data_IF_455776871328
#
_entry.id   IF_455776871328
#
_cell.length_a   1.000
_cell.length_b   1.000
_cell.length_c   1.000
_cell.angle_alpha   90.00
_cell.angle_beta   90.00
_cell.angle_gamma   90.00
#
_symmetry.space_group_name_H-M   'P 1'
#
loop_
_entity.id
_entity.type
_entity.pdbx_description
1 polymer ?
#
# COMPACT_ATOMS: atom_id res chain seq x y z
N UNK A 1 5.20 -11.46 -1.20
CA UNK A 1 4.67 -10.50 -0.87
C UNK A 1 4.89 -10.59 0.56
N UNK A 2 5.18 -9.29 1.34
CA UNK A 2 5.18 -9.31 2.97
C UNK A 2 4.06 -8.54 3.29
N UNK A 3 3.89 -8.71 4.74
CA UNK A 3 2.85 -7.75 5.04
C UNK A 3 3.32 -7.85 6.93
N UNK A 4 2.98 -6.53 7.53
CA UNK A 4 3.09 -6.48 9.13
C UNK A 4 1.73 -5.96 9.22
N UNK A 5 1.24 -6.56 10.29
CA UNK A 5 0.25 -6.15 10.97
C UNK A 5 0.71 -4.93 12.54
N UNK A 6 -0.60 -4.07 12.12
CA UNK A 6 0.00 -3.18 13.48
C UNK A 6 -0.56 -3.46 14.79
N UNK A 7 -0.11 -2.73 16.12
CA UNK A 7 -0.25 -2.63 17.49
C UNK A 7 -0.29 -3.80 17.85
N UNK A 8 1.44 -4.62 18.02
CA UNK A 8 2.45 -5.48 18.59
C UNK A 8 1.08 -6.33 18.90
N UNK A 9 0.56 -7.52 17.86
CA UNK A 9 -0.70 -8.65 18.10
C UNK A 9 0.75 -9.25 18.47
N UNK A 10 -0.09 -10.96 19.11
CA UNK A 10 0.83 -12.16 19.24
C UNK A 10 0.34 -13.02 17.64
N UNK A 11 1.21 -13.72 17.44
CA UNK A 11 1.06 -15.14 16.91
C UNK A 11 -0.42 -15.20 16.22
N UNK A 12 -1.21 -15.46 17.51
CA UNK A 12 -2.59 -16.03 17.12
C UNK A 12 -3.22 -15.07 17.07
N UNK A 13 -3.49 -13.65 17.22
CA UNK A 13 -4.00 -12.57 16.34
C UNK A 13 -3.58 -12.54 15.01
N UNK A 14 -2.21 -12.38 14.71
CA UNK A 14 -1.56 -12.43 13.32
C UNK A 14 -2.42 -13.27 12.29
N UNK A 15 -2.37 -14.86 12.82
CA UNK A 15 -3.17 -15.70 11.86
C UNK A 15 -4.57 -15.00 12.07
N UNK A 16 -5.27 -15.20 12.72
CA UNK A 16 -7.09 -14.78 12.81
C UNK A 16 -7.07 -12.86 11.81
N UNK A 17 -6.26 -11.84 11.91
CA UNK A 17 -6.17 -10.86 11.23
C UNK A 17 -6.29 -11.79 9.85
N UNK A 18 -4.68 -11.90 9.53
CA UNK A 18 -4.77 -12.55 8.20
C UNK A 18 -5.72 -13.31 7.92
N UNK A 19 -6.36 -14.22 8.29
CA UNK A 19 -7.15 -15.56 7.49
C UNK A 19 -8.71 -14.40 6.60
N UNK A 20 -8.95 -13.21 7.76
CA UNK A 20 -9.71 -12.26 7.60
C UNK A 20 -9.59 -11.71 6.11
N UNK A 21 -8.11 -11.37 5.98
CA UNK A 21 -7.34 -10.67 4.88
C UNK A 21 -7.87 -11.67 3.62
N UNK A 22 -7.19 -13.16 3.93
CA UNK A 22 -7.36 -14.10 2.96
C UNK A 22 -8.82 -14.53 2.57
N UNK A 23 -9.90 -14.57 3.27
CA UNK A 23 -11.20 -14.73 3.38
C UNK A 23 -11.52 -13.54 2.25
N UNK A 24 -11.36 -12.17 2.72
CA UNK A 24 -12.04 -11.22 1.73
C UNK A 24 -11.26 -11.43 0.26
N UNK A 25 -9.96 -11.45 0.19
CA UNK A 25 -9.92 -11.76 -1.13
C UNK A 25 -9.91 -12.87 -2.09
N UNK A 26 -10.36 -13.99 -1.30
CA UNK A 26 -10.90 -15.21 -1.55
C UNK A 26 -12.45 -14.90 -2.46
N UNK A 27 -12.82 -14.11 -1.26
CA UNK A 27 -14.60 -13.67 -1.75
C UNK A 27 -14.42 -12.92 -3.34
N UNK A 28 -13.22 -12.06 -3.47
CA UNK A 28 -12.80 -11.51 -4.76
C UNK A 28 -12.27 -12.47 -5.64
N UNK A 29 -12.36 -13.45 -5.59
CA UNK A 29 -11.88 -14.37 -6.66
C UNK A 29 -10.37 -14.33 -6.79
N UNK A 30 -9.61 -13.89 -5.80
CA UNK A 30 -8.14 -13.80 -5.34
C UNK A 30 -7.76 -14.93 -4.76
N UNK A 31 -6.89 -15.91 -5.02
CA UNK A 31 -6.58 -16.71 -4.35
C UNK A 31 -4.84 -16.56 -4.02
N UNK A 32 -4.31 -16.40 -2.99
CA UNK A 32 -3.43 -16.59 -2.27
C UNK A 32 -2.76 -17.86 -1.09
N UNK A 33 -2.05 -18.03 -1.13
CA UNK A 33 -1.11 -18.50 0.30
C UNK A 33 -0.41 -17.74 1.37
N UNK A 34 -1.06 -18.06 2.56
CA UNK A 34 -0.45 -17.34 4.01
C UNK A 34 0.63 -17.71 4.84
N UNK A 35 1.41 -17.32 5.08
CA UNK A 35 2.32 -18.17 5.98
C UNK A 35 2.64 -16.96 7.11
N UNK A 36 2.25 -17.40 8.49
CA UNK A 36 2.87 -16.29 9.43
C UNK A 36 4.44 -16.97 9.89
N UNK A 37 5.54 -16.34 9.57
CA UNK A 37 6.73 -16.44 9.73
C UNK A 37 7.23 -15.46 11.25
N UNK A 38 6.31 -14.66 11.75
CA UNK A 38 7.14 -13.64 13.03
C UNK A 38 5.65 -13.47 13.52
N UNK A 39 5.34 -12.65 15.03
CA UNK A 39 4.30 -12.44 15.73
C UNK A 39 3.62 -11.72 15.35
N UNK A 40 4.44 -10.40 14.47
CA UNK A 40 3.33 -9.47 13.39
C UNK A 40 3.66 -9.50 11.81
N UNK A 41 4.37 -10.44 11.39
CA UNK A 41 4.71 -10.57 10.17
C UNK A 41 4.17 -11.57 9.11
N UNK A 42 3.74 -11.57 8.27
CA UNK A 42 3.46 -12.55 7.11
C UNK A 42 4.00 -12.85 5.90
N UNK A 43 4.32 -13.64 5.67
CA UNK A 43 4.25 -13.89 3.89
C UNK A 43 3.17 -14.37 3.18
N UNK A 44 2.68 -13.50 2.24
CA UNK A 44 2.06 -14.20 0.99
C UNK A 44 2.73 -14.15 -0.11
N UNK A 45 2.05 -15.38 -0.59
CA UNK A 45 2.44 -16.42 -1.81
C UNK A 45 1.35 -16.10 -2.57
N UNK A 46 1.66 -15.49 -3.84
CA UNK A 46 0.59 -15.52 -5.23
C UNK A 46 0.90 -16.39 -6.19
N UNK A 47 -0.31 -16.59 -6.84
CA UNK A 47 0.30 -17.61 -8.03
C UNK A 47 0.74 -16.59 -9.39
N UNK A 48 -0.61 -15.47 -9.02
CA UNK A 48 0.25 -14.24 -10.44
C UNK A 48 -0.12 -13.46 -9.64
N UNK A 49 1.36 -12.65 -10.53
CA UNK A 49 1.93 -11.44 -10.00
C UNK A 49 0.98 -10.13 -10.15
N UNK A 50 -0.33 -10.31 -11.34
CA UNK A 50 -0.93 -9.16 -11.94
C UNK A 50 -1.53 -8.49 -10.78
N UNK A 51 -2.13 -9.68 -9.40
CA UNK A 51 -3.17 -9.41 -8.47
C UNK A 51 -2.31 -8.69 -7.59
N UNK A 52 -0.68 -8.61 -7.68
CA UNK A 52 -0.06 -8.27 -6.49
C UNK A 52 -0.62 -6.35 -6.22
N UNK A 53 -0.83 -5.81 -6.91
CA UNK A 53 -1.16 -4.70 -6.85
C UNK A 53 -2.46 -4.36 -6.14
N UNK A 54 -3.57 -5.28 -6.47
CA UNK A 54 -4.59 -5.12 -5.98
C UNK A 54 -4.62 -5.65 -4.69
N UNK A 55 -3.85 -6.65 -4.53
CA UNK A 55 -3.71 -6.95 -2.60
C UNK A 55 -3.10 -6.36 -2.04
N UNK A 56 -1.98 -5.69 -2.47
CA UNK A 56 -1.35 -4.80 -2.19
C UNK A 56 -2.11 -3.53 -1.53
N UNK A 57 -3.35 -3.04 -2.41
CA UNK A 57 -3.57 -1.81 -2.45
C UNK A 57 -4.88 -2.17 -1.12
N UNK A 58 -5.45 -3.40 -1.00
CA UNK A 58 -6.58 -3.81 -0.23
C UNK A 58 -5.81 -3.91 1.25
N UNK A 59 -4.73 -4.55 1.43
CA UNK A 59 -3.74 -4.31 2.27
C UNK A 59 -3.46 -3.19 2.90
N UNK A 60 -3.31 -2.44 2.08
CA UNK A 60 -2.78 -0.90 2.83
C UNK A 60 -4.00 -0.58 3.11
N UNK A 61 -5.29 -0.50 2.57
CA UNK A 61 -6.41 0.13 3.22
C UNK A 61 -7.09 -0.66 4.13
N UNK A 62 -6.50 -1.16 4.88
CA UNK A 62 -6.81 -1.92 6.42
C UNK A 62 -6.12 -1.15 7.73
N UNK A 63 -7.35 -0.95 8.53
CA UNK A 63 -6.59 -0.52 10.00
C UNK A 63 -5.26 -1.38 10.51
N UNK A 64 -5.63 -2.51 10.34
CA UNK A 64 -4.73 -3.73 11.06
C UNK A 64 -3.59 -3.81 9.98
N UNK A 65 -3.27 -3.45 9.25
CA UNK A 65 -2.07 -3.35 8.14
C UNK A 65 -0.93 -2.17 8.36
N UNK A 66 0.35 -2.55 8.97
CA UNK A 66 1.25 -1.51 9.03
C UNK A 66 1.90 -1.06 7.76
N UNK A 67 2.42 -2.14 6.87
CA UNK A 67 3.05 -1.92 5.95
C UNK A 67 3.49 -3.31 5.12
N UNK A 68 3.43 -3.25 3.63
CA UNK A 68 3.66 -4.11 2.92
C UNK A 68 5.03 -4.02 1.85
N UNK A 69 5.28 -5.39 1.43
CA UNK A 69 6.57 -5.26 0.78
C UNK A 69 6.48 -5.81 -0.20
N UNK A 70 6.45 -5.40 -1.76
CA UNK A 70 6.66 -6.22 -2.96
C UNK A 70 7.34 -5.72 -3.67
N UNK A 71 8.35 -6.85 -3.67
CA UNK A 71 9.51 -6.66 -4.99
C UNK A 71 10.58 -5.95 -4.31
N UNK A 72 10.89 -5.71 -2.74
CA UNK A 72 12.05 -5.12 -2.33
C UNK A 72 11.57 -3.99 -2.49
N UNK A 73 9.85 -3.59 -2.55
CA UNK A 73 9.59 -1.94 -2.36
C UNK A 73 8.65 -2.29 -1.36
N UNK A 74 8.87 -1.50 0.21
CA UNK A 74 7.92 -0.96 0.96
C UNK A 74 6.86 -0.06 1.02
N UNK A 75 5.76 -0.73 1.34
CA UNK A 75 4.49 0.67 1.29
C UNK A 75 3.54 0.68 2.35
N UNK A 76 3.74 2.09 2.83
CA UNK A 76 3.09 1.99 4.33
C UNK A 76 1.78 2.04 4.71
N UNK A 77 1.04 1.61 5.42
CA UNK A 77 -0.84 1.16 5.65
C UNK A 77 -0.96 1.94 6.38
N UNK A 78 -2.66 2.34 6.41
CA UNK A 78 -3.48 2.85 7.89
C UNK A 78 -2.77 2.60 8.66
N UNK A 79 -2.19 1.42 9.39
CA UNK A 79 -2.34 1.46 10.75
C UNK A 79 -0.69 2.17 11.12
N UNK A 80 -0.21 2.55 10.36
CA UNK A 80 1.11 3.55 10.50
C UNK A 80 0.63 4.49 10.83
N UNK A 81 -0.05 5.41 10.08
CA UNK A 81 -0.53 6.68 9.88
C UNK A 81 -1.19 7.00 11.26
N UNK A 82 -1.86 5.79 11.85
CA UNK A 82 -2.94 6.00 12.74
C UNK A 82 -1.65 5.99 14.39
N UNK A 83 -0.51 5.13 14.18
CA UNK A 83 0.27 5.47 14.96
C UNK A 83 1.46 6.34 15.14
N UNK A 84 1.19 7.48 13.59
CA UNK A 84 2.09 8.53 13.64
C UNK A 84 1.58 9.66 14.59
N UNK A 85 -0.14 9.42 14.27
CA UNK A 85 -0.56 10.71 14.79
C UNK A 85 -0.08 11.33 16.60
N UNK A 86 0.44 10.58 17.51
CA UNK A 86 1.25 10.22 18.17
C UNK A 86 2.32 10.26 18.29
N UNK A 87 3.16 10.80 17.17
CA UNK A 87 4.82 10.69 17.66
C UNK A 87 5.24 12.11 16.23
N UNK A 88 6.05 12.87 16.55
CA UNK A 88 6.61 13.82 16.31
C UNK A 88 7.16 13.55 14.85
N UNK A 89 6.62 13.84 14.04
CA UNK A 89 7.14 14.02 12.50
C UNK A 89 8.38 13.75 12.31
N UNK A 90 9.14 13.05 11.58
CA UNK A 90 10.42 12.55 11.16
C UNK A 90 10.85 13.42 9.73
N UNK A 91 11.35 14.24 9.57
CA UNK A 91 11.95 14.97 8.34
C UNK A 91 12.17 14.10 7.07
N UNK A 92 11.61 13.10 7.37
CA UNK A 92 11.97 12.26 5.78
C UNK A 92 10.66 11.81 5.23
N UNK A 93 9.81 12.27 5.99
CA UNK A 93 8.81 12.20 5.89
C UNK A 93 7.30 13.42 4.73
N UNK A 94 8.10 14.18 5.31
CA UNK A 94 8.16 15.85 5.20
C UNK A 94 9.14 15.80 3.75
N UNK A 95 10.07 15.40 3.39
CA UNK A 95 10.71 15.43 2.25
C UNK A 95 9.76 14.67 0.81
N UNK A 96 9.44 13.22 1.06
CA UNK A 96 8.69 12.70 0.19
C UNK A 96 7.28 13.05 -0.37
N UNK A 97 6.82 13.85 0.96
CA UNK A 97 5.44 15.12 1.03
C UNK A 97 5.55 15.79 -0.06
N UNK A 98 6.55 16.63 -0.30
CA UNK A 98 7.57 17.64 -1.37
C UNK A 98 7.17 17.13 -2.12
N UNK A 99 8.37 16.01 -2.33
CA UNK A 99 8.10 15.60 -3.53
C UNK A 99 6.84 14.92 -4.54
N UNK A 100 6.24 14.16 -3.99
CA UNK A 100 5.19 14.03 -4.72
C UNK A 100 4.26 15.00 -5.16
N UNK A 101 3.94 16.23 -4.34
CA UNK A 101 3.07 17.45 -4.28
C UNK A 101 3.70 18.32 -5.78
N UNK A 102 5.29 18.19 -5.68
CA UNK A 102 5.66 19.01 -6.84
C UNK A 102 5.73 18.04 -8.06
N UNK A 103 5.97 16.71 -8.38
CA UNK A 103 5.91 15.81 -9.14
C UNK A 103 4.46 15.69 -10.14
N UNK A 104 3.33 16.11 -9.19
CA UNK A 104 1.54 16.30 -9.78
C UNK A 104 1.43 17.70 -9.82
N UNK A 105 1.84 18.82 -9.89
CA UNK A 105 2.10 19.95 -10.29
C UNK A 105 2.37 19.95 -11.38
N UNK A 106 4.20 19.78 -11.86
CA UNK A 106 4.70 19.80 -13.10
C UNK A 106 3.81 19.04 -14.07
N UNK A 107 3.21 17.69 -13.73
CA UNK A 107 2.25 16.98 -14.39
C UNK A 107 0.86 17.71 -14.85
N UNK A 108 0.39 17.87 -14.14
CA UNK A 108 -0.73 19.02 -14.51
C UNK A 108 -0.68 20.14 -15.31
N UNK A 109 0.40 20.38 -15.37
CA UNK A 109 0.94 21.80 -16.35
C UNK A 109 1.23 21.32 -17.52
N UNK A 110 2.14 20.06 -17.60
CA UNK A 110 2.27 19.63 -18.90
C UNK A 110 1.07 19.02 -19.42
N UNK A 111 0.08 18.50 -18.90
CA UNK A 111 -0.92 18.35 -19.53
C UNK A 111 -1.87 19.56 -20.58
N UNK A 112 -1.84 20.24 -19.61
CA UNK A 112 -2.61 21.58 -19.70
C UNK A 112 -1.98 22.42 -20.87
N UNK A 113 -0.77 22.29 -21.50
CA UNK A 113 -0.11 23.19 -22.33
C UNK A 113 0.20 21.85 -23.51
N UNK A 114 -0.24 20.78 -23.18
CA UNK A 114 -0.54 19.91 -24.51
C UNK A 114 -2.05 20.12 -25.06
N UNK A 115 -2.76 20.01 -24.64
CA UNK A 115 -4.24 19.77 -24.89
C UNK A 115 -4.41 21.33 -25.81
N UNK A 116 -3.84 22.70 -25.01
CA UNK A 116 -3.81 23.95 -25.72
C UNK A 116 -2.91 23.96 -27.15
N UNK A 117 -2.04 23.20 -27.38
CA UNK A 117 -1.44 22.84 -28.83
C UNK A 117 -2.05 21.89 -29.74
N UNK A 118 -2.67 20.75 -29.14
CA UNK A 118 -3.50 19.97 -30.22
C UNK A 118 -4.64 20.60 -30.81
N UNK A 119 -5.32 21.68 -29.94
CA UNK A 119 -6.63 22.28 -30.24
C UNK A 119 -6.06 23.38 -31.33
N UNK A 120 -5.20 23.83 -31.43
CA UNK A 120 -4.62 24.67 -32.45
C UNK A 120 -3.98 24.37 -33.79
N UNK A 121 -3.70 22.83 -34.12
CA UNK A 121 -3.35 22.50 -34.77
C UNK A 121 -4.34 21.89 -36.05
N UNK A 122 -5.56 21.84 -35.56
CA UNK A 122 -6.55 21.04 -36.31
C UNK A 122 -7.94 22.18 -36.72
N UNK A 123 -7.56 23.60 -36.83
CA UNK A 123 -8.20 24.42 -37.60
C UNK A 123 -6.88 25.10 -38.65
#
# INVERSE_FOLDING_TARGET
MFATVAGNPTRAETEKISALWESSLFNANIQLKRYVIEDDRILIQIDDGSDSIQIRDFLLEQENCLDVTVDSKTYDGKGKKLLDKNKPLTKEEAKEKKKQEAEAKAAKEAKKKAKAKKEKIEL
#
